data_IF_053867917375
#
_entry.id   IF_053867917375
#
_cell.length_a   1.000
_cell.length_b   1.000
_cell.length_c   1.000
_cell.angle_alpha   90.00
_cell.angle_beta   90.00
_cell.angle_gamma   90.00
#
_symmetry.space_group_name_H-M   'P 1'
#
loop_
_entity.id
_entity.type
_entity.pdbx_description
1 polymer ?
#
# COMPACT_ATOMS: atom_id res chain seq x y z
N UNK A 1 1.00 7.37 -8.54
CA UNK A 1 0.43 6.20 -8.46
C UNK A 1 0.85 5.00 -8.18
N UNK A 2 2.65 4.76 -7.72
CA UNK A 2 3.04 4.22 -6.35
C UNK A 2 3.51 4.83 -5.62
N UNK A 3 4.44 4.33 -4.63
CA UNK A 3 5.12 5.05 -3.61
C UNK A 3 5.56 6.67 -3.86
N UNK A 4 4.57 7.37 -2.51
CA UNK A 4 4.71 8.80 -2.40
C UNK A 4 5.29 9.10 -1.19
N UNK A 5 5.28 8.09 -0.04
CA UNK A 5 5.48 8.61 1.49
C UNK A 5 6.94 7.96 1.53
N UNK A 6 7.32 8.80 2.63
CA UNK A 6 9.29 8.58 3.15
C UNK A 6 8.44 8.42 4.65
N UNK A 7 8.42 7.40 5.07
CA UNK A 7 8.22 6.80 6.78
C UNK A 7 9.17 7.18 7.41
N UNK A 8 9.26 8.27 7.95
CA UNK A 8 10.54 8.66 9.06
C UNK A 8 11.67 9.75 8.27
N UNK A 9 11.87 10.93 8.61
CA UNK A 9 12.85 11.66 8.30
C UNK A 9 14.27 12.01 8.37
N UNK A 10 14.33 11.34 10.11
CA UNK A 10 15.27 11.06 10.78
C UNK A 10 16.19 10.02 10.51
N UNK A 11 17.79 10.09 9.80
CA UNK A 11 18.28 9.19 9.55
C UNK A 11 17.88 8.29 8.31
N UNK A 12 16.87 8.63 7.49
CA UNK A 12 16.46 8.18 6.48
C UNK A 12 17.12 8.63 5.55
N UNK A 13 17.35 7.56 4.81
CA UNK A 13 18.29 7.55 3.16
C UNK A 13 17.66 7.63 2.14
N UNK A 14 16.63 7.37 2.83
CA UNK A 14 15.55 7.98 1.02
C UNK A 14 15.19 9.20 1.38
N UNK A 15 15.11 9.53 2.09
CA UNK A 15 14.68 11.91 2.75
C UNK A 15 16.18 12.38 2.36
N UNK A 16 17.05 11.87 2.74
CA UNK A 16 18.12 12.16 2.73
C UNK A 16 18.58 12.31 0.92
N UNK A 17 18.19 10.98 0.11
CA UNK A 17 18.20 11.32 -1.47
C UNK A 17 17.04 12.52 -1.85
N UNK A 18 16.28 12.29 -1.21
CA UNK A 18 14.88 13.09 -1.96
C UNK A 18 15.28 14.62 -1.83
N UNK A 19 16.09 14.65 -1.02
CA UNK A 19 16.50 16.33 -0.73
C UNK A 19 17.20 16.77 -1.51
N UNK A 20 18.60 15.54 -1.94
CA UNK A 20 19.54 15.68 -2.93
C UNK A 20 19.22 16.28 -4.13
N UNK A 21 17.76 14.86 -4.50
CA UNK A 21 17.48 15.85 -5.55
C UNK A 21 16.54 16.47 -6.11
N UNK A 22 16.37 17.42 -5.00
CA UNK A 22 15.20 18.95 -5.16
C UNK A 22 14.14 18.42 -5.01
N UNK A 23 13.43 17.04 -4.92
CA UNK A 23 12.33 16.56 -5.02
C UNK A 23 11.27 16.76 -3.53
N UNK A 24 12.24 17.43 -2.40
CA UNK A 24 11.25 17.91 -1.31
C UNK A 24 11.29 19.44 -1.21
N UNK A 25 11.15 20.08 -2.34
CA UNK A 25 11.13 21.54 -2.45
C UNK A 25 9.29 21.91 -2.18
N UNK A 26 8.92 22.42 -1.88
CA UNK A 26 7.76 23.88 -1.87
C UNK A 26 7.63 24.48 -3.12
N UNK A 27 7.38 24.49 -4.21
CA UNK A 27 7.30 25.55 -5.28
C UNK A 27 5.64 25.29 -5.12
N UNK A 28 4.78 26.53 -5.01
CA UNK A 28 3.18 26.36 -5.37
C UNK A 28 2.87 25.60 -6.32
N UNK A 29 3.72 25.11 -7.32
CA UNK A 29 3.03 23.97 -8.45
C UNK A 29 3.10 22.69 -8.25
N UNK A 30 3.83 21.77 -6.86
CA UNK A 30 4.28 20.68 -6.74
C UNK A 30 3.57 20.69 -5.41
N UNK A 31 2.56 20.75 -5.03
CA UNK A 31 1.06 20.24 -4.40
C UNK A 31 1.38 18.66 -3.87
N UNK A 32 1.48 17.90 -3.01
CA UNK A 32 1.32 16.70 -2.51
C UNK A 32 -0.17 15.98 -2.88
N UNK A 33 0.12 14.85 -3.78
CA UNK A 33 -1.00 13.70 -4.39
C UNK A 33 -1.52 13.34 -3.17
N UNK A 34 -1.24 13.56 -1.92
CA UNK A 34 -1.92 12.76 -1.03
C UNK A 34 -1.62 13.37 0.56
N UNK A 35 -2.15 13.43 1.13
CA UNK A 35 -2.45 14.03 2.97
C UNK A 35 -0.94 13.76 3.32
N UNK A 36 -0.34 14.56 4.13
CA UNK A 36 0.84 14.02 5.02
C UNK A 36 0.34 14.19 6.25
N UNK A 37 1.17 13.50 7.54
CA UNK A 37 1.30 13.84 8.91
C UNK A 37 1.08 15.52 9.07
N UNK A 38 0.52 15.63 10.17
CA UNK A 38 0.01 17.07 10.65
C UNK A 38 -0.90 17.72 9.38
N UNK A 39 -0.96 17.61 8.05
CA UNK A 39 -1.50 18.41 7.04
C UNK A 39 -2.73 18.50 6.54
N UNK A 40 -3.31 19.06 5.52
CA UNK A 40 -5.13 19.45 5.91
C UNK A 40 -5.42 17.96 5.29
N UNK A 41 -7.18 17.90 5.94
CA UNK A 41 -7.81 19.18 6.43
C UNK A 41 -7.26 18.68 8.40
N UNK A 42 -7.66 19.89 8.66
CA UNK A 42 -7.67 19.54 9.91
C UNK A 42 -8.92 19.15 10.46
N UNK A 43 -9.75 18.77 9.68
CA UNK A 43 -11.30 18.06 10.06
C UNK A 43 -11.33 16.98 9.46
N UNK A 44 -11.32 15.84 10.03
CA UNK A 44 -11.69 14.59 9.64
C UNK A 44 -13.07 14.59 9.72
N UNK A 45 -14.13 14.05 9.28
CA UNK A 45 -15.67 13.97 9.37
C UNK A 45 -16.36 12.47 8.78
N UNK A 46 -16.03 11.74 10.66
CA UNK A 46 -16.18 10.32 10.66
C UNK A 46 -18.25 10.19 10.23
N UNK A 47 -18.84 9.41 9.52
CA UNK A 47 -19.98 9.61 9.05
C UNK A 47 -20.14 7.89 9.06
N UNK A 48 -21.30 7.07 9.68
CA UNK A 48 -21.52 5.73 9.94
C UNK A 48 -22.85 5.49 8.26
N UNK A 49 -22.67 4.46 7.58
CA UNK A 49 -23.37 4.37 6.57
C UNK A 49 -24.58 5.02 6.68
N UNK A 50 -25.50 5.30 6.04
CA UNK A 50 -27.03 6.04 6.35
C UNK A 50 -26.47 7.74 6.84
N UNK A 51 -25.65 8.14 6.55
CA UNK A 51 -25.14 9.39 6.75
C UNK A 51 -25.29 9.94 7.74
N UNK A 52 -25.74 9.20 8.74
CA UNK A 52 -25.42 9.66 10.28
C UNK A 52 -24.05 9.93 11.04
N UNK A 53 -23.52 11.34 11.34
CA UNK A 53 -22.47 11.86 11.66
C UNK A 53 -21.98 11.50 12.80
N UNK A 54 -20.36 10.66 13.18
CA UNK A 54 -20.71 10.15 14.28
C UNK A 54 -19.61 10.92 15.47
N UNK A 55 -20.00 11.02 16.74
CA UNK A 55 -19.48 12.08 17.65
C UNK A 55 -18.13 11.77 17.79
N UNK A 56 -17.16 13.02 17.02
CA UNK A 56 -15.64 12.65 17.42
C UNK A 56 -15.10 12.13 18.59
N UNK A 57 -15.45 12.94 19.57
CA UNK A 57 -15.15 12.68 21.03
C UNK A 57 -15.63 11.75 21.77
N UNK A 58 -16.75 11.81 21.76
CA UNK A 58 -17.39 10.43 22.60
C UNK A 58 -17.61 8.55 22.15
N UNK A 59 -17.34 8.88 21.00
CA UNK A 59 -17.21 7.54 20.16
C UNK A 59 -16.34 6.86 18.98
N UNK A 60 -15.89 8.21 18.23
CA UNK A 60 -14.93 7.85 17.10
C UNK A 60 -13.44 8.10 17.58
N UNK A 61 -13.03 8.61 18.89
CA UNK A 61 -11.76 8.83 19.02
C UNK A 61 -11.27 8.06 20.24
N UNK A 62 -12.38 7.12 21.05
CA UNK A 62 -12.52 6.50 21.80
C UNK A 62 -11.57 4.98 21.23
N UNK A 63 -12.14 4.46 20.46
CA UNK A 63 -12.41 3.34 18.95
C UNK A 63 -10.52 3.77 18.60
N UNK A 64 -10.29 4.60 17.96
CA UNK A 64 -8.99 5.15 17.53
C UNK A 64 -8.00 5.03 18.62
N UNK A 65 -7.93 5.53 19.96
CA UNK A 65 -7.09 5.28 20.96
C UNK A 65 -6.93 3.66 21.39
N UNK A 66 -7.87 3.06 21.09
CA UNK A 66 -8.20 1.69 21.38
C UNK A 66 -7.47 0.72 20.14
N UNK A 67 -7.41 0.89 19.48
CA UNK A 67 -6.64 0.52 17.99
C UNK A 67 -5.22 0.80 17.46
N UNK A 68 -5.06 2.58 18.57
CA UNK A 68 -3.80 2.51 17.96
C UNK A 68 -3.27 2.34 18.88
N UNK A 69 -3.48 2.14 20.81
CA UNK A 69 -2.88 1.82 21.90
C UNK A 69 -2.15 -0.07 21.33
N UNK A 70 -3.41 -1.01 20.85
CA UNK A 70 -3.00 -2.10 20.66
C UNK A 70 -2.10 -2.01 19.83
N UNK A 71 -2.22 -1.03 18.28
CA UNK A 71 -0.92 -1.71 17.09
C UNK A 71 0.49 -0.88 18.11
N UNK A 72 0.41 0.27 18.71
CA UNK A 72 1.74 0.44 19.46
C UNK A 72 2.30 -0.97 20.34
N UNK A 73 1.39 -1.52 21.36
CA UNK A 73 1.77 -2.83 22.13
C UNK A 73 2.12 -4.01 20.53
N UNK A 74 1.46 -4.27 19.67
CA UNK A 74 1.95 -5.28 19.33
C UNK A 74 3.59 -4.85 18.31
N UNK A 75 3.30 -3.30 18.07
CA UNK A 75 5.18 -2.44 17.19
C UNK A 75 6.10 -3.19 18.94
N UNK A 76 6.15 -3.41 20.00
CA UNK A 76 5.95 -2.80 20.71
C UNK A 76 6.77 -4.86 21.73
N UNK A 77 6.04 -5.68 20.73
CA UNK A 77 6.23 -6.79 20.86
C UNK A 77 5.60 -6.99 22.77
N UNK A 78 4.34 -6.30 22.97
CA UNK A 78 3.83 -6.60 24.33
C UNK A 78 2.86 -7.25 23.53
N UNK A 79 1.90 -7.52 22.49
CA UNK A 79 0.75 -7.61 22.46
C UNK A 79 0.02 -9.01 22.88
N UNK A 80 1.10 -9.60 24.25
CA UNK A 80 0.59 -10.81 24.57
C UNK A 80 -0.44 -12.37 24.14
N UNK A 81 0.83 -13.18 23.67
CA UNK A 81 -0.10 -14.28 23.36
C UNK A 81 0.92 -14.90 21.81
N UNK A 82 1.30 -16.22 22.24
CA UNK A 82 2.06 -16.25 20.84
C UNK A 82 1.28 -16.75 19.62
N UNK A 83 1.30 -16.23 18.41
CA UNK A 83 0.97 -16.31 17.43
C UNK A 83 -0.36 -16.38 16.84
N UNK A 84 -1.03 -15.67 15.76
CA UNK A 84 -1.99 -15.84 14.98
C UNK A 84 -2.05 -14.81 14.19
N UNK A 85 -3.44 -13.62 13.70
CA UNK A 85 -3.34 -12.48 12.67
C UNK A 85 -3.55 -11.30 13.81
N UNK A 86 -3.07 -10.17 13.36
CA UNK A 86 -3.41 -8.94 13.81
C UNK A 86 -5.34 -8.82 14.04
N UNK A 87 -5.63 -9.15 12.91
CA UNK A 87 -7.09 -8.94 12.88
C UNK A 87 -7.90 -9.63 14.24
N UNK A 88 -7.91 -10.38 14.69
CA UNK A 88 -8.43 -11.55 15.79
C UNK A 88 -7.87 -11.09 16.87
N UNK A 89 -6.63 -10.06 17.45
CA UNK A 89 -6.12 -9.30 18.13
C UNK A 89 -6.68 -8.28 18.77
N UNK A 90 -7.02 -7.36 17.43
CA UNK A 90 -8.07 -5.58 17.41
C UNK A 90 -9.23 -6.31 17.92
N UNK A 91 -10.03 -7.32 17.11
CA UNK A 91 -11.26 -7.60 17.37
C UNK A 91 -11.59 -8.12 19.14
N UNK A 92 -10.47 -8.49 19.65
CA UNK A 92 -10.67 -9.62 20.86
C UNK A 92 -10.66 -8.05 22.11
N UNK A 93 -9.41 -6.95 21.13
CA UNK A 93 -9.67 -5.90 22.16
C UNK A 93 -11.06 -5.03 22.16
N UNK A 94 -11.28 -5.14 21.01
CA UNK A 94 -12.82 -4.41 20.98
C UNK A 94 -13.80 -5.04 22.02
N UNK A 95 -14.01 -6.29 21.92
CA UNK A 95 -14.61 -6.83 22.63
C UNK A 95 -14.49 -6.82 23.90
N UNK A 96 -13.46 -6.49 24.93
CA UNK A 96 -13.15 -6.33 25.77
C UNK A 96 -13.41 -5.50 26.22
N UNK A 97 -13.35 -4.33 25.52
CA UNK A 97 -13.58 -2.43 25.32
C UNK A 97 -15.26 -2.81 25.62
N UNK A 98 -16.02 -3.33 25.02
CA UNK A 98 -17.31 -3.13 24.99
C UNK A 98 -17.85 -4.03 25.95
N UNK A 99 -17.20 -5.17 26.70
CA UNK A 99 -17.77 -5.90 27.81
C UNK A 99 -17.38 -5.26 28.95
N UNK A 100 -16.52 -4.53 29.12
CA UNK A 100 -15.98 -2.92 30.27
C UNK A 100 -17.10 -2.38 30.81
N UNK A 101 -17.27 -1.84 29.63
CA UNK A 101 -18.59 -0.51 29.64
C UNK A 101 -20.45 -1.46 29.61
N UNK A 102 -21.09 -1.91 30.66
CA UNK A 102 -22.05 -2.52 31.05
C UNK A 102 -23.16 -1.00 30.66
N UNK A 103 -23.97 -1.59 29.92
CA UNK A 103 -25.24 -0.68 29.91
C UNK A 103 -25.35 0.35 27.85
N UNK A 104 -24.31 -0.10 27.35
CA UNK A 104 -23.82 0.34 25.53
C UNK A 104 -25.05 -0.46 25.13
N UNK A 105 -25.79 0.63 23.97
CA UNK A 105 -26.87 0.12 23.51
C UNK A 105 -26.28 -1.11 22.18
N UNK A 106 -27.30 -1.38 21.51
CA UNK A 106 -26.46 -2.57 20.46
C UNK A 106 -26.23 -1.61 19.21
N UNK A 107 -26.80 -0.59 18.87
CA UNK A 107 -26.74 0.70 17.81
C UNK A 107 -25.00 1.03 18.38
N UNK A 108 -25.12 1.15 18.88
CA UNK A 108 -23.43 1.90 19.59
C UNK A 108 -22.32 1.12 19.50
N UNK A 109 -23.06 -0.30 19.76
CA UNK A 109 -21.60 -1.46 19.71
C UNK A 109 -21.62 -1.57 17.93
N UNK A 110 -22.71 -1.93 17.36
CA UNK A 110 -22.54 -1.57 15.72
C UNK A 110 -21.91 -0.35 15.42
N UNK A 111 -21.75 0.75 15.56
CA UNK A 111 -21.27 1.41 15.08
C UNK A 111 -19.55 1.81 15.49
N UNK A 112 -19.43 1.59 16.86
CA UNK A 112 -18.23 0.87 17.47
C UNK A 112 -17.08 -0.10 16.69
N UNK A 113 -17.78 -1.60 16.26
CA UNK A 113 -17.50 -2.36 15.11
C UNK A 113 -16.98 -2.05 13.87
N UNK A 114 -17.93 -1.29 13.25
CA UNK A 114 -17.81 -0.08 11.86
C UNK A 114 -16.57 0.70 12.08
N UNK A 115 -16.56 0.65 13.24
CA UNK A 115 -15.04 1.98 13.32
C UNK A 115 -14.33 1.18 13.58
N UNK A 116 -13.81 0.00 14.13
CA UNK A 116 -13.25 -0.31 14.40
C UNK A 116 -12.37 -1.44 12.52
N UNK A 117 -13.78 -2.06 12.06
CA UNK A 117 -13.51 -2.33 10.76
C UNK A 117 -12.98 -0.93 9.43
N UNK A 118 -13.10 0.41 9.90
CA UNK A 118 -12.57 0.83 9.19
C UNK A 118 -10.59 1.08 9.59
N UNK A 119 -10.91 1.12 10.65
CA UNK A 119 -8.95 1.40 11.00
C UNK A 119 -8.46 -0.39 10.61
N UNK A 120 -9.50 -1.33 10.81
CA UNK A 120 -8.89 -2.89 10.00
C UNK A 120 -8.44 -2.09 8.63
N UNK A 121 -9.60 -1.47 8.08
CA UNK A 121 -9.20 -1.29 6.06
C UNK A 121 -7.87 -0.27 5.81
N UNK A 122 -7.79 0.80 6.76
CA UNK A 122 -6.20 1.47 7.03
C UNK A 122 -5.15 0.60 6.81
N UNK A 123 -5.34 0.01 8.40
CA UNK A 123 -3.77 -1.10 8.43
C UNK A 123 -3.62 -1.95 7.39
N UNK A 124 -4.88 -2.84 6.58
CA UNK A 124 -4.92 -3.36 5.41
C UNK A 124 -3.95 -2.51 4.25
N UNK A 125 -4.10 -1.17 4.51
CA UNK A 125 -3.72 -0.13 3.21
C UNK A 125 -1.89 0.03 3.44
N UNK A 126 -1.52 -0.22 5.12
CA UNK A 126 -0.28 -0.18 5.35
C UNK A 126 0.35 -1.11 5.03
N UNK A 127 0.20 -2.21 5.02
CA UNK A 127 0.63 -3.42 5.43
C UNK A 127 0.38 -3.89 3.93
N UNK A 128 -0.81 -3.66 3.08
CA UNK A 128 -1.03 -4.60 1.83
C UNK A 128 -1.42 -5.82 2.06
N UNK A 129 -2.06 -6.30 3.15
CA UNK A 129 -2.54 -7.56 3.53
C UNK A 129 -3.87 -7.52 3.08
N UNK A 130 -3.86 -8.70 2.13
CA UNK A 130 -5.73 -8.81 2.06
C UNK A 130 -6.33 -9.20 3.25
N UNK A 131 -5.83 -9.99 4.25
CA UNK A 131 -6.79 -9.90 5.56
C UNK A 131 -5.95 -9.46 6.29
N UNK A 132 -6.25 -9.10 7.82
CA UNK A 132 -5.04 -8.75 8.96
C UNK A 132 -4.98 -10.06 9.76
N UNK A 133 -6.45 -10.82 9.64
CA UNK A 133 -6.09 -12.16 9.88
C UNK A 133 -4.73 -13.36 9.44
N UNK A 134 -4.38 -12.97 8.47
CA UNK A 134 -3.01 -13.39 7.74
C UNK A 134 -2.09 -12.69 8.28
N UNK A 135 -1.87 -10.97 8.55
CA UNK A 135 -0.66 -10.38 9.40
C UNK A 135 0.04 -11.41 10.32
N UNK A 136 1.20 -11.73 10.47
CA UNK A 136 1.65 -12.14 11.72
C UNK A 136 1.96 -11.09 13.10
N UNK A 137 1.29 -11.49 13.76
CA UNK A 137 1.12 -9.95 15.15
C UNK A 137 2.57 -10.01 15.90
N UNK A 138 3.10 -11.40 15.88
CA UNK A 138 4.47 -11.16 16.59
C UNK A 138 5.42 -10.82 15.71
N UNK A 139 5.76 -10.94 14.19
CA UNK A 139 6.51 -10.14 13.07
C UNK A 139 6.30 -8.45 13.36
N UNK A 140 5.35 -7.92 13.69
CA UNK A 140 4.64 -6.25 13.95
C UNK A 140 5.70 -5.93 14.99
N UNK A 141 6.66 -6.78 15.88
CA UNK A 141 7.40 -6.66 17.01
C UNK A 141 8.72 -6.19 16.49
N UNK A 142 8.65 -6.98 15.60
CA UNK A 142 10.48 -6.59 14.60
C UNK A 142 10.44 -6.06 13.71
N UNK A 143 9.48 -5.03 13.22
CA UNK A 143 9.51 -3.78 12.14
C UNK A 143 9.62 -2.99 12.79
N UNK A 144 10.57 -2.20 11.75
CA UNK A 144 11.27 -0.85 12.50
C UNK A 144 11.06 0.76 11.78
N UNK A 145 10.05 1.37 12.20
CA UNK A 145 10.20 2.65 11.64
C UNK A 145 11.77 3.45 11.56
N UNK A 146 11.83 4.47 10.38
CA UNK A 146 12.85 5.35 11.04
C UNK A 146 12.14 6.37 11.93
N UNK A 147 13.06 6.80 12.93
CA UNK A 147 12.53 8.37 13.64
C UNK A 147 11.70 9.63 12.74
N UNK A 148 10.93 9.88 13.56
CA UNK A 148 10.82 11.37 12.81
C UNK A 148 9.21 11.60 11.98
N UNK A 149 8.83 12.40 11.48
CA UNK A 149 7.32 12.49 11.20
C UNK A 149 7.27 11.63 9.90
N UNK A 150 6.41 11.15 9.15
CA UNK A 150 6.23 11.00 7.57
C UNK A 150 6.03 11.86 6.56
N UNK A 151 6.39 12.20 5.93
CA UNK A 151 6.28 13.00 4.47
C UNK A 151 6.30 12.36 3.32
N UNK A 152 5.42 13.08 2.73
CA UNK A 152 5.01 13.30 1.30
C UNK A 152 6.72 13.40 0.47
N UNK A 153 7.08 12.84 -0.85
CA UNK A 153 7.74 13.40 -1.95
C UNK A 153 6.55 13.91 -2.58
N UNK A 154 6.53 15.30 -2.92
CA UNK A 154 5.91 15.89 -4.05
C UNK A 154 6.12 16.30 -5.32
N UNK A 155 5.43 15.93 -6.28
CA UNK A 155 6.11 14.97 -7.36
C UNK A 155 5.96 14.11 -7.58
N UNK A 156 5.69 12.47 -6.22
CA UNK A 156 6.23 11.84 -6.32
C UNK A 156 7.86 11.18 -6.67
N UNK A 157 8.05 9.72 -6.33
CA UNK A 157 9.52 9.20 -6.43
C UNK A 157 10.22 9.61 -7.57
N UNK A 158 9.71 9.54 -8.61
CA UNK A 158 10.69 10.07 -10.21
C UNK A 158 11.80 10.63 -9.77
N UNK A 159 11.19 12.06 -9.41
CA UNK A 159 12.49 12.81 -9.39
C UNK A 159 13.72 12.21 -8.70
N UNK A 160 13.82 11.29 -7.50
CA UNK A 160 14.72 10.69 -7.04
C UNK A 160 15.34 9.31 -8.05
N UNK A 161 14.49 8.70 -8.47
CA UNK A 161 14.86 7.50 -9.60
C UNK A 161 15.62 8.24 -10.31
N UNK A 162 15.19 9.61 -11.28
CA UNK A 162 15.94 9.56 -11.99
C UNK A 162 17.70 10.65 -11.67
N UNK A 163 17.52 11.16 -10.48
CA UNK A 163 18.45 11.92 -9.85
C UNK A 163 19.57 10.00 -9.55
N UNK A 164 19.00 9.18 -8.81
CA UNK A 164 19.81 8.48 -8.91
C UNK A 164 20.46 7.31 -10.57
N UNK A 165 19.55 7.31 -11.23
CA UNK A 165 19.98 6.98 -12.87
C UNK A 165 21.45 7.90 -13.31
N UNK A 166 21.20 9.16 -13.19
CA UNK A 166 21.66 10.28 -13.29
C UNK A 166 23.49 9.93 -12.94
N UNK A 167 23.58 9.39 -11.94
CA UNK A 167 24.65 9.13 -11.51
C UNK A 167 25.21 7.68 -11.82
N UNK A 168 24.67 7.48 -13.36
CA UNK A 168 25.22 6.07 -13.59
C UNK A 168 25.79 6.64 -15.21
N UNK A 169 26.78 5.81 -15.40
CA UNK A 169 27.49 5.71 -16.70
C UNK A 169 26.41 6.16 -17.65
N UNK A 170 26.58 6.58 -19.15
CA UNK A 170 25.89 6.64 -20.33
C UNK A 170 25.84 5.42 -20.48
N UNK A 171 24.50 4.97 -20.81
CA UNK A 171 24.06 3.50 -21.50
C UNK A 171 24.22 2.25 -20.55
N UNK A 172 24.37 2.08 -19.07
CA UNK A 172 24.34 1.57 -18.22
C UNK A 172 22.33 1.34 -17.70
N UNK A 173 21.84 1.53 -17.86
CA UNK A 173 20.43 1.84 -17.95
C UNK A 173 19.73 1.12 -19.34
N UNK A 174 19.27 -0.14 -19.60
CA UNK A 174 18.71 -0.39 -20.67
C UNK A 174 17.41 -1.01 -20.20
N UNK A 175 16.49 -0.76 -20.67
CA UNK A 175 14.88 -0.34 -21.05
C UNK A 175 14.39 -1.36 -22.25
N UNK A 176 13.36 -1.99 -22.20
CA UNK A 176 13.01 -2.95 -23.10
C UNK A 176 13.27 -4.00 -23.24
N UNK A 177 13.97 -4.60 -22.06
CA UNK A 177 14.91 -5.83 -22.02
C UNK A 177 14.19 -6.57 -20.70
N UNK A 178 12.76 -7.52 -21.00
CA UNK A 178 12.10 -8.32 -19.91
C UNK A 178 13.14 -9.78 -19.71
N UNK A 179 13.73 -9.45 -18.07
CA UNK A 179 13.99 -11.13 -18.38
C UNK A 179 13.34 -12.13 -18.37
N UNK A 180 13.68 -13.01 -18.96
CA UNK A 180 12.73 -14.56 -19.10
C UNK A 180 13.15 -15.96 -18.31
N UNK A 181 14.77 -15.60 -18.15
CA UNK A 181 15.61 -16.91 -17.90
C UNK A 181 16.71 -16.47 -17.34
N UNK A 182 17.31 -16.84 -16.21
CA UNK A 182 18.53 -16.72 -15.69
C UNK A 182 19.27 -18.32 -15.42
N UNK A 183 20.73 -18.51 -16.45
CA UNK A 183 20.93 -19.63 -15.76
C UNK A 183 22.40 -19.12 -15.41
N UNK A 184 22.72 -19.32 -14.36
CA UNK A 184 23.40 -19.70 -13.43
C UNK A 184 24.28 -21.00 -12.90
N UNK A 185 23.91 -22.08 -13.89
CA UNK A 185 24.94 -23.26 -13.55
C UNK A 185 26.46 -22.86 -13.72
N UNK A 186 26.92 -21.67 -14.07
CA UNK A 186 28.19 -21.67 -14.23
C UNK A 186 28.57 -20.30 -13.99
N UNK A 187 30.02 -19.20 -14.40
CA UNK A 187 30.45 -18.52 -14.31
C UNK A 187 31.21 -18.26 -15.93
N UNK A 188 30.90 -17.21 -16.72
CA UNK A 188 29.51 -16.18 -16.35
C UNK A 188 28.12 -16.88 -16.69
N UNK A 189 27.13 -16.01 -15.67
CA UNK A 189 26.09 -16.09 -15.69
C UNK A 189 25.45 -15.54 -16.53
N UNK A 190 24.33 -15.71 -17.65
CA UNK A 190 23.66 -15.53 -18.85
C UNK A 190 22.38 -15.54 -18.54
N UNK A 191 21.84 -14.45 -18.83
CA UNK A 191 20.64 -13.46 -18.81
C UNK A 191 20.27 -13.74 -20.31
N UNK A 192 19.15 -14.43 -20.55
CA UNK A 192 18.01 -14.45 -21.25
C UNK A 192 16.90 -13.48 -21.33
N UNK A 193 16.92 -12.85 -22.49
CA UNK A 193 15.48 -11.52 -22.43
C UNK A 193 14.38 -12.17 -23.26
N UNK A 194 12.98 -11.61 -23.18
CA UNK A 194 11.76 -11.88 -24.09
C UNK A 194 12.03 -11.33 -25.69
N UNK A 195 11.19 -12.03 -26.20
CA UNK A 195 11.19 -11.04 -27.81
C UNK A 195 12.21 -11.22 -28.50
N UNK A 196 12.88 -12.30 -28.30
CA UNK A 196 14.38 -12.32 -29.26
C UNK A 196 15.57 -11.58 -28.82
N UNK A 197 15.68 -10.52 -27.79
CA UNK A 197 16.33 -9.81 -27.14
C UNK A 197 17.81 -10.65 -27.34
N UNK A 198 18.64 -9.56 -27.26
CA UNK A 198 20.26 -10.66 -27.27
C UNK A 198 20.66 -10.88 -25.77
N UNK A 199 21.03 -11.98 -25.77
CA UNK A 199 21.46 -12.57 -24.23
C UNK A 199 22.75 -11.93 -23.64
N UNK A 200 23.20 -11.34 -22.75
CA UNK A 200 23.61 -10.98 -21.62
C UNK A 200 24.78 -11.59 -20.90
N UNK A 201 25.77 -11.68 -20.39
CA UNK A 201 26.49 -12.20 -19.68
C UNK A 201 26.71 -11.61 -18.69
N UNK A 202 27.07 -11.69 -17.25
CA UNK A 202 27.87 -11.35 -16.37
C UNK A 202 28.29 -12.59 -15.54
N UNK A 203 29.89 -11.53 -14.62
CA UNK A 203 29.97 -12.13 -13.61
C UNK A 203 29.57 -12.61 -12.07
N UNK A 204 28.90 -11.69 -11.77
CA UNK A 204 27.65 -11.29 -11.18
C UNK A 204 26.53 -10.81 -11.04
N UNK A 205 25.38 -11.07 -10.62
CA UNK A 205 23.74 -10.58 -11.09
C UNK A 205 23.35 -9.95 -9.69
N UNK A 206 22.81 -9.15 -9.57
CA UNK A 206 22.12 -8.38 -8.56
C UNK A 206 20.44 -8.84 -8.83
N UNK A 207 19.49 -9.43 -8.18
CA UNK A 207 18.40 -9.05 -8.74
C UNK A 207 17.21 -8.94 -7.68
N UNK A 208 16.79 -7.45 -8.53
CA UNK A 208 16.03 -6.79 -7.55
C UNK A 208 14.05 -6.58 -8.01
N UNK A 209 13.98 -7.93 -8.86
CA UNK A 209 12.19 -8.18 -9.29
C UNK A 209 11.55 -8.03 -7.78
N UNK A 210 10.13 -7.86 -7.97
CA UNK A 210 9.13 -8.10 -6.56
C UNK A 210 9.36 -9.35 -6.73
N UNK A 211 9.24 -9.68 -4.96
CA UNK A 211 8.84 -10.84 -4.44
C UNK A 211 7.00 -11.44 -5.28
N UNK A 212 6.28 -10.69 -6.00
CA UNK A 212 4.91 -11.20 -6.55
C UNK A 212 5.75 -11.86 -7.88
N UNK A 213 6.75 -11.40 -8.83
CA UNK A 213 7.27 -12.13 -9.57
C UNK A 213 8.16 -13.46 -9.12
N UNK A 214 8.74 -13.53 -8.03
CA UNK A 214 10.01 -14.57 -7.93
C UNK A 214 8.77 -15.42 -7.28
N UNK A 215 7.71 -15.58 -6.59
CA UNK A 215 6.58 -16.27 -6.38
C UNK A 215 5.68 -17.00 -7.43
N UNK A 216 5.41 -16.19 -8.78
CA UNK A 216 5.16 -16.15 -10.13
C UNK A 216 6.02 -17.50 -10.61
N UNK A 217 7.52 -16.70 -10.19
CA UNK A 217 8.55 -17.95 -10.77
C UNK A 217 9.07 -19.37 -9.91
N UNK A 218 8.83 -19.35 -9.18
CA UNK A 218 8.66 -20.98 -8.12
C UNK A 218 7.61 -21.50 -8.28
N UNK A 219 5.92 -20.37 -8.59
CA UNK A 219 4.60 -21.43 -8.22
C UNK A 219 4.70 -23.16 -9.54
N UNK A 220 3.29 -23.05 -9.62
CA UNK A 220 3.24 -24.30 -9.82
C UNK A 220 3.22 -24.17 -12.11
N UNK A 221 2.91 -22.90 -12.38
CA UNK A 221 2.65 -22.55 -13.72
C UNK A 221 4.22 -21.67 -13.77
N UNK A 222 5.26 -22.16 -14.17
CA UNK A 222 6.22 -21.28 -14.14
C UNK A 222 6.06 -20.49 -16.07
N UNK A 223 4.89 -21.02 -16.51
CA UNK A 223 4.07 -19.71 -18.06
C UNK A 223 3.46 -18.67 -17.20
N UNK A 224 3.42 -18.45 -16.37
CA UNK A 224 2.66 -17.63 -15.97
C UNK A 224 3.49 -16.01 -16.51
N UNK A 225 2.65 -14.92 -17.05
CA UNK A 225 3.07 -13.34 -16.93
C UNK A 225 3.88 -13.15 -16.02
N UNK A 226 5.14 -13.12 -16.38
CA UNK A 226 6.13 -12.15 -15.06
C UNK A 226 7.19 -13.09 -14.80
N UNK A 227 7.08 -14.33 -14.99
CA UNK A 227 8.12 -15.33 -14.24
C UNK A 227 9.19 -15.48 -14.97
N UNK A 228 10.41 -15.96 -14.31
CA UNK A 228 11.59 -16.06 -14.56
C UNK A 228 12.14 -17.71 -14.41
N UNK A 229 12.29 -18.31 -15.76
CA UNK A 229 12.99 -19.68 -15.25
C UNK A 229 14.38 -19.79 -14.84
N UNK A 230 14.77 -20.51 -13.85
CA UNK A 230 15.81 -20.62 -12.67
C UNK A 230 16.62 -21.61 -13.79
N UNK A 231 18.30 -21.58 -13.70
CA UNK A 231 18.43 -23.22 -14.41
C UNK A 231 20.14 -22.64 -13.67
N UNK A 232 20.54 -23.43 -12.24
CA UNK A 232 19.10 -24.67 -11.91
C UNK A 232 18.80 -23.94 -11.17
N UNK A 233 17.05 -24.53 -10.65
CA UNK A 233 15.84 -24.13 -10.46
C UNK A 233 16.96 -23.26 -8.99
N UNK A 234 16.13 -22.35 -7.99
CA UNK A 234 16.19 -21.94 -6.86
C UNK A 234 16.46 -22.60 -5.73
N UNK A 235 17.28 -22.61 -4.72
CA UNK A 235 17.26 -23.76 -3.86
C UNK A 235 15.89 -23.67 -2.95
N UNK A 236 15.53 -24.98 -2.24
CA UNK A 236 14.21 -25.13 -1.69
C UNK A 236 14.49 -24.15 -0.20
N UNK A 237 15.22 -23.63 0.84
CA UNK A 237 14.82 -22.72 1.31
C UNK A 237 14.84 -21.39 1.02
N UNK A 238 14.86 -21.12 -0.02
CA UNK A 238 14.68 -19.84 -1.07
C UNK A 238 13.08 -19.58 -1.92
N UNK A 239 12.84 -21.05 -1.84
CA UNK A 239 11.36 -21.51 -2.93
C UNK A 239 10.42 -21.02 -1.78
N UNK A 240 10.75 -21.74 -0.91
CA UNK A 240 10.15 -22.17 0.93
C UNK A 240 9.76 -20.76 1.21
N UNK A 241 10.38 -19.81 1.09
CA UNK A 241 10.59 -18.53 1.98
C UNK A 241 9.90 -17.56 1.17
N UNK A 242 9.54 -17.65 -0.38
CA UNK A 242 8.94 -16.96 -1.30
C UNK A 242 8.12 -17.54 -1.01
N UNK A 243 7.35 -18.81 -0.82
CA UNK A 243 6.10 -19.62 -0.44
C UNK A 243 5.31 -18.15 0.40
N UNK A 244 5.94 -18.52 1.65
CA UNK A 244 5.68 -18.13 2.87
C UNK A 244 5.32 -16.64 3.44
N UNK A 245 5.97 -16.23 2.19
CA UNK A 245 6.40 -14.39 2.55
C UNK A 245 5.05 -13.93 2.23
N UNK A 246 4.23 -13.07 2.68
CA UNK A 246 3.00 -12.36 2.66
C UNK A 246 3.90 -11.50 0.73
N UNK A 247 2.72 -11.42 0.35
CA UNK A 247 2.77 -10.40 -1.16
C UNK A 247 1.31 -9.77 -1.26
N UNK A 248 0.98 -8.53 -0.87
CA UNK A 248 -0.19 -7.93 -0.90
C UNK A 248 0.26 -7.14 -2.47
N UNK A 249 -1.60 -6.78 -2.42
CA UNK A 249 -1.62 -5.85 -3.59
C UNK A 249 -2.06 -4.54 -3.20
N UNK A 250 -1.95 -2.89 -3.47
CA UNK A 250 -2.33 -1.67 -3.22
C UNK A 250 -2.89 -1.68 -3.98
N UNK A 251 -3.87 -0.40 -4.99
CA UNK A 251 -3.66 0.16 -5.26
C UNK A 251 -5.32 1.77 -4.78
N UNK A 252 -4.48 2.71 -5.71
CA UNK A 252 -4.68 4.31 -5.51
C UNK A 252 -6.18 4.07 -6.37
N UNK A 253 -7.30 4.72 -6.14
CA UNK A 253 -8.55 4.89 -6.90
C UNK A 253 -8.30 6.90 -6.90
N UNK A 254 -7.83 7.64 -8.19
CA UNK A 254 -7.83 9.13 -8.20
C UNK A 254 -9.52 9.48 -8.68
N UNK A 255 -10.28 9.95 -8.10
CA UNK A 255 -11.48 10.29 -8.04
C UNK A 255 -11.42 12.25 -8.59
N UNK A 256 -11.75 12.85 -9.60
CA UNK A 256 -11.97 14.02 -10.13
C UNK A 256 -13.88 13.75 -10.11
N UNK A 257 -14.22 15.07 -8.95
CA UNK A 257 -15.89 15.58 -8.71
C UNK A 257 -15.76 16.73 -9.52
N UNK A 258 -17.09 16.81 -9.61
CA UNK A 258 -17.53 18.61 -9.87
C UNK A 258 -18.43 19.14 -9.31
N UNK A 259 -18.97 20.30 -9.09
CA UNK A 259 -20.87 20.41 -8.38
C UNK A 259 -21.10 20.20 -9.07
N UNK A 260 -22.28 19.79 -9.00
CA UNK A 260 -23.65 20.06 -9.80
C UNK A 260 -24.65 21.22 -9.50
N UNK A 261 -24.66 22.52 -10.07
CA UNK A 261 -25.75 23.25 -10.01
C UNK A 261 -27.10 22.73 -9.94
N UNK A 262 -27.77 23.53 -9.06
CA UNK A 262 -29.32 22.79 -8.73
C UNK A 262 -29.55 23.60 -10.07
N UNK A 263 -30.35 22.92 -10.69
CA UNK A 263 -31.70 23.70 -12.03
C UNK A 263 -32.29 24.30 -11.52
N UNK A 264 -32.41 25.65 -11.28
CA UNK A 264 -33.26 26.78 -11.02
C UNK A 264 -33.15 27.97 -9.92
N UNK A 265 -31.41 27.69 -9.60
CA UNK A 265 -31.52 28.54 -7.96
C UNK A 265 -30.81 29.70 -8.38
N UNK A 266 -31.53 31.44 -8.44
CA UNK A 266 -31.06 32.59 -8.38
C UNK A 266 -29.94 32.56 -8.06
N UNK A 267 -28.72 33.74 -8.32
CA UNK A 267 -27.83 33.94 -8.00
C UNK A 267 -28.07 34.47 -6.31
N UNK A 268 -27.50 33.41 -5.35
CA UNK A 268 -26.92 33.51 -3.85
C UNK A 268 -25.81 32.73 -3.64
N UNK A 269 -24.43 33.52 -2.90
CA UNK A 269 -23.36 33.08 -2.59
C UNK A 269 -22.46 32.01 -3.19
N UNK A 270 -21.32 31.96 -4.05
CA UNK A 270 -20.37 30.75 -4.70
C UNK A 270 -19.27 31.38 -3.60
N UNK A 271 -18.86 30.75 -3.39
CA UNK A 271 -17.65 29.88 -2.84
C UNK A 271 -17.92 28.45 -2.27
N UNK A 272 -18.51 28.08 -1.45
CA UNK A 272 -18.61 27.09 -0.51
C UNK A 272 -19.28 25.60 -0.35
N UNK A 273 -19.82 26.02 -1.44
CA UNK A 273 -21.09 25.01 -2.38
C UNK A 273 -20.49 23.85 -2.99
N UNK A 274 -19.11 24.57 -3.32
CA UNK A 274 -18.25 23.80 -4.79
C UNK A 274 -17.08 22.89 -4.28
N UNK A 275 -16.81 22.55 -2.61
CA UNK A 275 -15.42 22.23 -2.32
C UNK A 275 -16.17 20.69 -2.33
N UNK A 276 -15.15 19.90 -2.38
CA UNK A 276 -15.20 18.42 -2.55
C UNK A 276 -15.68 17.92 -1.11
N UNK A 277 -16.26 16.82 -0.79
CA UNK A 277 -16.11 16.09 1.12
C UNK A 277 -14.97 16.77 1.52
N UNK A 278 -15.31 16.71 2.43
CA UNK A 278 -13.44 17.05 3.67
C UNK A 278 -13.58 15.47 4.08
N UNK A 279 -12.39 15.10 4.17
CA UNK A 279 -11.49 13.81 4.81
C UNK A 279 -12.99 13.16 5.63
N UNK A 280 -13.55 12.36 4.50
CA UNK A 280 -14.64 12.07 5.02
C UNK A 280 -13.80 10.23 5.89
N UNK A 281 -14.01 9.88 6.88
CA UNK A 281 -14.02 8.57 7.40
C UNK A 281 -15.29 7.35 7.22
N UNK A 282 -15.43 6.41 6.64
CA UNK A 282 -16.95 5.64 6.17
C UNK A 282 -16.70 4.69 7.65
N UNK A 283 -17.61 4.79 7.95
CA UNK A 283 -18.04 3.39 9.01
C UNK A 283 -19.41 2.57 8.57
N UNK A 284 -19.26 1.44 7.81
CA UNK A 284 -19.53 1.09 6.90
C UNK A 284 -20.87 -0.38 7.63
N UNK A 285 -22.19 0.49 8.55
CA UNK A 285 -23.11 -0.65 9.16
C UNK A 285 -23.22 -1.75 8.12
N UNK A 286 -23.81 -3.55 8.86
CA UNK A 286 -24.22 -4.09 8.55
C UNK A 286 -25.82 -4.03 7.70
N UNK A 287 -26.18 -4.24 6.66
CA UNK A 287 -27.49 -4.43 5.92
C UNK A 287 -27.91 -3.41 4.47
N UNK A 288 -27.00 -2.60 4.28
CA UNK A 288 -27.22 -1.60 3.33
C UNK A 288 -26.61 -2.39 1.95
N UNK A 289 -27.26 -2.40 0.66
CA UNK A 289 -26.65 -2.98 0.01
C UNK A 289 -26.60 -2.63 -1.23
N UNK A 290 -26.81 -1.21 -1.35
CA UNK A 290 -26.08 0.07 -2.35
C UNK A 290 -24.97 0.32 -2.91
N UNK A 291 -24.53 -0.26 -1.88
CA UNK A 291 -22.65 0.06 -1.73
C UNK A 291 -21.95 -1.29 -1.99
N UNK A 292 -20.99 -1.59 -3.52
CA UNK A 292 -20.34 -2.81 -3.47
C UNK A 292 -19.69 -2.92 -2.85
N UNK A 293 -19.36 -4.42 -2.69
CA UNK A 293 -18.72 -5.15 -1.29
C UNK A 293 -17.36 -4.64 -1.32
N UNK A 294 -16.64 -4.42 -2.45
CA UNK A 294 -15.22 -3.79 -2.71
C UNK A 294 -15.10 -2.32 -1.98
N UNK A 295 -16.05 -1.44 -2.22
CA UNK A 295 -16.41 -0.18 -1.57
C UNK A 295 -16.17 -0.03 -0.65
N UNK A 296 -16.52 -1.26 -0.04
CA UNK A 296 -16.89 -1.64 1.88
C UNK A 296 -15.63 -1.83 2.61
N UNK A 297 -14.56 -1.67 1.76
CA UNK A 297 -13.01 -1.99 2.17
C UNK A 297 -11.94 -1.04 2.03
N UNK A 298 -12.38 0.46 1.93
CA UNK A 298 -11.75 1.75 1.17
C UNK A 298 -12.15 2.17 3.32
N UNK A 299 -11.12 2.57 3.86
CA UNK A 299 -11.40 3.66 4.88
C UNK A 299 -12.16 4.90 4.58
N UNK A 300 -11.59 5.53 3.74
CA UNK A 300 -11.56 7.18 3.56
C UNK A 300 -11.39 7.19 2.31
N UNK A 301 -12.85 8.43 1.75
CA UNK A 301 -12.30 8.86 0.43
C UNK A 301 -11.71 10.50 1.03
N UNK A 302 -10.53 11.18 0.68
CA UNK A 302 -10.33 12.34 1.35
C UNK A 302 -9.58 13.13 -0.06
N UNK A 303 -10.13 14.34 0.04
CA UNK A 303 -9.15 15.45 -0.93
C UNK A 303 -7.39 14.98 -0.89
N UNK A 304 -6.91 15.33 -2.51
CA UNK A 304 -5.19 14.93 -2.37
C UNK A 304 -4.82 16.10 -1.81
N UNK A 305 -5.17 17.29 -1.96
CA UNK A 305 -5.01 18.29 -1.26
C UNK A 305 -5.74 19.96 -0.81
N UNK A 306 -5.71 20.82 -0.37
CA UNK A 306 -6.32 21.75 0.06
C UNK A 306 -7.32 22.38 -0.74
N UNK A 307 -8.70 22.09 -1.27
CA UNK A 307 -9.41 23.45 -2.42
C UNK A 307 -9.17 21.79 -3.56
N UNK A 308 -8.51 20.90 -3.67
CA UNK A 308 -8.56 19.79 -4.76
C UNK A 308 -9.96 19.54 -5.43
N UNK A 309 -9.92 19.27 -6.47
CA UNK A 309 -11.57 18.60 -6.81
C UNK A 309 -11.18 17.55 -7.50
N UNK A 310 -9.90 16.94 -6.97
CA UNK A 310 -9.57 15.11 -6.99
C UNK A 310 -9.48 14.68 -5.69
N UNK A 311 -10.04 13.46 -5.14
CA UNK A 311 -10.22 12.81 -4.43
C UNK A 311 -9.39 11.70 -4.22
N UNK A 312 -9.04 11.12 -3.31
CA UNK A 312 -8.26 9.76 -3.35
C UNK A 312 -9.07 8.66 -2.38
N UNK A 313 -8.91 7.45 -3.21
CA UNK A 313 -9.17 5.99 -1.83
C UNK A 313 -8.32 4.85 -1.75
N UNK A 314 -7.68 4.33 -0.79
CA UNK A 314 -7.38 3.22 -1.44
C UNK A 314 -7.75 2.23 -0.58
N UNK A 315 -7.51 0.99 -1.49
CA UNK A 315 -7.96 -0.39 -1.83
C UNK A 315 -6.57 -1.10 -1.27
N UNK A 316 -6.85 -2.44 -0.75
CA UNK A 316 -5.53 -3.23 -0.66
C UNK A 316 -6.48 -4.45 -0.83
N UNK A 317 -5.56 -5.75 -1.57
CA UNK A 317 -6.01 -7.10 -1.54
C UNK A 317 -6.73 -7.31 -2.20
N UNK A 318 -8.30 -8.45 -2.45
CA UNK A 318 -8.96 -9.01 -3.71
C UNK A 318 -9.70 -7.41 -3.77
N UNK A 319 -10.11 -6.74 -3.08
CA UNK A 319 -10.79 -5.95 -3.73
C UNK A 319 -9.87 -4.59 -4.43
N UNK A 320 -8.53 -4.44 -4.29
CA UNK A 320 -7.84 -3.48 -5.10
C UNK A 320 -7.54 -4.17 -6.37
N UNK A 321 -7.22 -5.76 -6.38
CA UNK A 321 -7.21 -6.18 -8.05
C UNK A 321 -8.84 -6.50 -8.16
N UNK A 322 -9.82 -6.51 -7.70
CA UNK A 322 -10.91 -6.22 -8.51
C UNK A 322 -10.98 -4.50 -9.21
N UNK A 323 -11.07 -4.09 -8.29
CA UNK A 323 -10.71 -2.52 -8.99
C UNK A 323 -10.12 -2.67 -9.87
N UNK A 324 -9.03 -3.48 -10.57
CA UNK A 324 -8.22 -3.09 -12.00
C UNK A 324 -9.10 -3.97 -13.13
N UNK A 325 -10.11 -4.71 -12.85
CA UNK A 325 -10.66 -5.49 -13.53
C UNK A 325 -12.22 -4.51 -14.00
N UNK A 326 -12.71 -3.70 -12.99
CA UNK A 326 -13.70 -2.72 -13.50
C UNK A 326 -13.71 -1.79 -14.63
N UNK A 327 -14.91 -1.90 -15.67
CA UNK A 327 -15.49 -1.04 -16.14
C UNK A 327 -15.13 0.68 -15.65
N UNK A 328 -14.68 1.65 -16.39
CA UNK A 328 -14.67 2.85 -15.61
C UNK A 328 -16.07 3.01 -15.10
N UNK A 329 -17.04 2.86 -15.96
CA UNK A 329 -18.39 3.21 -15.84
C UNK A 329 -19.07 2.41 -14.11
N UNK A 330 -18.76 1.66 -13.98
CA UNK A 330 -19.21 0.67 -12.97
C UNK A 330 -18.21 0.96 -11.50
N UNK A 331 -17.23 1.84 -11.51
CA UNK A 331 -16.22 2.29 -10.48
C UNK A 331 -16.94 3.54 -10.68
N UNK A 332 -17.52 4.45 -11.31
CA UNK A 332 -17.97 5.68 -10.99
C UNK A 332 -19.21 5.31 -10.34
N UNK A 333 -20.29 4.57 -11.22
CA UNK A 333 -21.25 4.23 -10.28
C UNK A 333 -20.95 4.14 -8.64
N UNK A 334 -20.42 2.94 -8.59
CA UNK A 334 -19.98 2.52 -7.08
C UNK A 334 -19.25 3.57 -6.59
N UNK A 335 -18.75 4.75 -7.07
CA UNK A 335 -18.35 5.87 -6.14
C UNK A 335 -19.46 6.71 -5.34
N UNK A 336 -20.54 6.90 -6.74
CA UNK A 336 -21.63 7.34 -6.43
C UNK A 336 -22.52 6.49 -5.26
N UNK A 337 -22.72 5.65 -5.34
CA UNK A 337 -23.35 4.71 -4.32
C UNK A 337 -22.98 4.93 -3.09
N UNK A 338 -21.48 4.66 -2.95
CA UNK A 338 -21.18 4.84 -1.87
C UNK A 338 -21.11 6.36 -1.22
N UNK A 339 -20.77 7.69 -1.88
CA UNK A 339 -20.98 9.02 -1.73
C UNK A 339 -22.51 9.17 -1.44
N UNK A 340 -23.38 8.56 -1.65
CA UNK A 340 -24.59 8.75 -1.32
C UNK A 340 -24.79 8.25 0.03
N UNK A 341 -24.68 7.45 -0.15
CA UNK A 341 -24.86 6.61 1.60
C UNK A 341 -24.14 6.83 2.92
N UNK A 342 -23.14 8.21 2.32
CA UNK A 342 -22.38 8.98 3.85
C UNK A 342 -22.77 10.43 3.50
N UNK A 343 -23.31 10.91 2.65
CA UNK A 343 -23.28 12.29 2.44
C UNK A 343 -25.02 12.79 2.19
N UNK A 344 -25.43 13.54 3.17
CA UNK A 344 -26.69 14.36 3.37
C UNK A 344 -27.12 14.69 1.72
N UNK A 345 -28.76 14.06 1.69
CA UNK A 345 -28.54 14.60 0.19
C UNK A 345 -29.40 16.66 0.25
N UNK A 346 -29.19 17.26 -0.20
CA UNK A 346 -29.13 18.72 -0.13
C UNK A 346 -30.64 19.20 0.59
N UNK A 347 -30.81 19.92 1.84
CA UNK A 347 -32.33 20.05 2.59
C UNK A 347 -33.32 20.48 1.61
N UNK A 348 -32.65 20.91 0.10
CA UNK A 348 -34.31 21.37 -0.44
C UNK A 348 -35.20 19.84 -1.63
N UNK A 349 -34.46 18.90 -1.28
CA UNK A 349 -35.36 17.91 -2.04
C UNK A 349 -36.49 17.04 -1.23
N UNK A 350 -37.54 18.69 -1.02
CA UNK A 350 -38.96 17.97 -0.90
C UNK A 350 -40.41 18.13 -1.86
N UNK A 351 -39.95 16.40 -2.34
CA UNK A 351 -41.38 16.43 -3.23
C UNK A 351 -40.66 14.54 -3.94
N UNK A 352 -42.14 14.46 -4.02
CA UNK A 352 -41.76 12.97 -4.74
C UNK A 352 -41.44 12.28 -6.05
N UNK A 353 -40.82 13.38 -6.75
CA UNK A 353 -39.86 13.69 -7.92
C UNK A 353 -38.12 13.91 -7.29
N UNK A 354 -38.10 13.93 -6.20
CA UNK A 354 -37.18 13.96 -5.73
C UNK A 354 -35.81 12.75 -5.86
N UNK A 355 -35.49 12.22 -7.36
CA UNK A 355 -34.40 11.72 -7.78
C UNK A 355 -33.23 12.38 -6.77
N UNK A 356 -32.46 12.05 -6.22
CA UNK A 356 -31.24 12.12 -5.44
C UNK A 356 -30.16 12.60 -6.37
N UNK A 357 -30.29 13.83 -6.65
CA UNK A 357 -28.84 14.45 -7.57
C UNK A 357 -27.97 14.75 -6.47
N UNK A 358 -27.14 13.45 -6.43
CA UNK A 358 -25.53 14.00 -5.81
C UNK A 358 -25.14 15.24 -6.20
N UNK A 359 -24.53 15.90 -5.18
CA UNK A 359 -23.75 17.44 -5.04
C UNK A 359 -23.03 17.19 -5.88
N UNK A 360 -22.30 16.31 -6.41
CA UNK A 360 -21.08 15.78 -6.50
C UNK A 360 -21.45 14.95 -7.99
N UNK A 361 -20.77 15.15 -9.23
CA UNK A 361 -20.38 14.14 -10.33
C UNK A 361 -19.10 14.37 -10.04
N UNK A 362 -19.18 12.93 -10.37
CA UNK A 362 -17.47 12.15 -10.82
C UNK A 362 -17.39 12.78 -12.13
N UNK A 363 -16.43 13.01 -12.66
CA UNK A 363 -16.18 13.54 -13.92
C UNK A 363 -14.94 12.64 -14.47
N UNK A 364 -14.07 12.31 -13.61
CA UNK A 364 -12.84 11.31 -14.65
C UNK A 364 -12.79 10.79 -12.65
N UNK A 365 -11.91 8.84 -13.27
CA UNK A 365 -11.37 8.31 -12.38
C UNK A 365 -9.73 7.92 -13.11
N UNK A 366 -8.99 7.90 -12.31
CA UNK A 366 -7.37 7.15 -12.45
C UNK A 366 -7.37 6.20 -11.52
N UNK A 367 -7.61 5.20 -11.67
CA UNK A 367 -6.40 4.09 -11.07
C UNK A 367 -5.27 2.93 -11.35
N UNK A 368 -4.40 2.61 -10.00
CA UNK A 368 -3.71 2.06 -10.01
C UNK A 368 -3.89 0.14 -10.56
N UNK A 369 -2.83 -0.15 -11.47
CA UNK A 369 -2.58 -1.87 -11.91
C UNK A 369 -1.63 -2.10 -11.29
N UNK A 370 -1.51 -2.50 -9.94
CA UNK A 370 -0.18 -3.53 -9.72
C UNK A 370 -0.36 -5.08 -9.57
N UNK A 371 -1.15 -5.35 -9.26
CA UNK A 371 -1.97 -7.25 -9.48
C UNK A 371 -1.59 -8.07 -10.29
N UNK A 372 -2.29 -6.75 -11.98
CA UNK A 372 -1.64 -7.51 -12.93
C UNK A 372 -0.54 -6.86 -14.02
N UNK A 373 0.16 -6.14 -13.01
CA UNK A 373 1.39 -5.58 -13.95
C UNK A 373 2.26 -7.14 -14.18
N UNK A 374 2.76 -7.35 -15.39
CA UNK A 374 3.55 -8.34 -15.04
C UNK A 374 5.07 -8.34 -14.08
N UNK A 375 5.32 -7.24 -14.27
CA UNK A 375 6.81 -6.45 -13.71
C UNK A 375 6.82 -6.83 -12.21
N UNK A 376 5.59 -6.98 -11.64
CA UNK A 376 5.54 -6.21 -10.12
C UNK A 376 4.80 -7.56 -9.52
N UNK A 377 3.05 -7.97 -10.30
CA UNK A 377 2.65 -8.98 -9.92
C UNK A 377 1.46 -8.86 -8.27
N UNK A 378 1.71 -7.32 -7.56
CA UNK A 378 1.43 -7.35 -6.50
C UNK A 378 2.07 -5.63 -6.19
N UNK A 379 2.47 -5.30 -5.13
CA UNK A 379 2.82 -3.98 -4.28
C UNK A 379 3.73 -4.07 -3.58
N UNK A 380 3.38 -5.06 -2.24
CA UNK A 380 5.09 -4.95 -0.87
C UNK A 380 4.71 -6.22 -0.61
N UNK A 381 5.79 -6.39 0.05
CA UNK A 381 5.81 -7.38 0.91
C UNK A 381 5.30 -7.59 2.08
N UNK A 382 4.63 -8.58 2.77
CA UNK A 382 4.63 -8.19 4.56
C UNK A 382 4.78 -10.17 4.73
N UNK A 383 5.09 -10.23 6.65
CA UNK A 383 5.38 -11.12 7.15
C UNK A 383 3.89 -11.83 7.58
N UNK A 384 3.97 -13.10 6.71
CA UNK A 384 2.03 -13.89 6.97
C UNK A 384 2.31 -14.40 8.07
N UNK A 385 1.19 -14.84 8.57
CA UNK A 385 1.46 -16.04 9.73
C UNK A 385 1.82 -17.14 8.78
N UNK A 386 2.80 -17.93 9.84
CA UNK A 386 3.79 -19.12 9.48
C UNK A 386 4.73 -18.82 9.01
N UNK A 387 4.99 -17.20 8.42
CA UNK A 387 6.63 -17.25 8.18
C UNK A 387 7.08 -16.29 9.14
N UNK A 388 8.12 -15.70 9.11
CA UNK A 388 8.99 -15.07 10.13
C UNK A 388 10.07 -14.01 9.03
N UNK A 389 10.90 -13.43 10.20
CA UNK A 389 12.07 -12.60 9.57
C UNK A 389 13.14 -13.42 9.01
N UNK A 390 13.13 -14.19 9.54
CA UNK A 390 14.37 -15.04 9.01
C UNK A 390 13.75 -15.81 7.60
N UNK A 391 12.57 -15.69 6.97
CA UNK A 391 12.29 -15.88 5.55
C UNK A 391 12.96 -14.31 4.38
N UNK A 392 12.63 -13.62 5.77
CA UNK A 392 13.15 -12.06 4.65
C UNK A 392 14.88 -12.35 4.58
N UNK A 393 15.41 -12.95 5.57
CA UNK A 393 17.15 -12.93 5.81
C UNK A 393 17.06 -14.31 4.42
N UNK A 394 16.92 -15.52 4.56
CA UNK A 394 16.44 -16.33 2.69
C UNK A 394 16.57 -15.98 2.03
N UNK A 395 15.71 -14.70 1.90
CA UNK A 395 15.38 -13.90 0.73
C UNK A 395 16.98 -13.30 -0.16
N UNK A 396 17.36 -12.83 1.10
CA UNK A 396 18.58 -11.92 0.85
C UNK A 396 19.69 -12.60 0.68
N UNK A 397 19.46 -14.20 1.32
CA UNK A 397 20.92 -15.09 0.97
C UNK A 397 21.26 -15.13 -0.63
N UNK A 398 22.80 -14.63 -0.68
CA UNK A 398 23.32 -14.99 -2.23
C UNK A 398 23.55 -16.56 -2.70
N UNK A 399 23.63 -16.98 -4.24
CA UNK A 399 23.48 -18.47 -4.76
C UNK A 399 24.97 -18.25 -4.77
N UNK A 400 25.75 -19.61 -5.03
CA UNK A 400 25.23 -20.23 -4.42
C UNK A 400 25.15 -20.59 -2.67
N UNK A 401 24.51 -21.21 -2.13
CA UNK A 401 24.46 -20.93 -0.66
C UNK A 401 25.11 -21.70 0.17
N UNK A 402 25.84 -21.34 1.32
CA UNK A 402 26.93 -22.57 2.11
C UNK A 402 27.98 -22.79 1.78
N UNK A 403 28.39 -23.90 1.94
CA UNK A 403 30.04 -24.31 2.27
C UNK A 403 30.48 -24.34 0.18
N UNK A 404 29.71 -23.74 -0.57
CA UNK A 404 29.78 -23.46 -2.04
C UNK A 404 30.46 -21.58 -1.78
N UNK A 405 29.67 -21.11 -1.13
CA UNK A 405 30.00 -20.12 -1.14
C UNK A 405 31.46 -19.29 -0.49
N UNK A 406 32.04 -20.62 0.03
CA UNK A 406 33.74 -20.21 1.21
C UNK A 406 34.16 -20.56 -0.06
N UNK A 407 33.84 -21.43 -1.72
CA UNK A 407 34.49 -22.22 -2.34
C UNK A 407 34.81 -21.17 -3.45
N UNK A 408 33.43 -20.45 -3.80
CA UNK A 408 32.89 -19.72 -5.30
C UNK A 408 32.30 -18.26 -4.61
N UNK A 409 32.83 -17.53 -5.71
CA UNK A 409 31.93 -16.28 -5.77
C UNK A 409 30.44 -15.92 -6.18
N UNK A 410 29.62 -15.49 -5.52
CA UNK A 410 28.29 -15.02 -5.32
C UNK A 410 27.76 -14.78 -6.83
N UNK A 411 27.25 -16.00 -7.23
CA UNK A 411 26.75 -15.69 -8.87
C UNK A 411 25.59 -14.68 -8.98
N UNK A 412 24.62 -15.40 -8.43
CA UNK A 412 23.31 -14.33 -8.02
C UNK A 412 22.76 -13.91 -6.46
N UNK A 413 22.60 -12.78 -6.61
CA UNK A 413 22.27 -12.32 -5.52
C UNK A 413 21.08 -11.22 -5.29
N UNK A 414 20.69 -11.25 -3.76
CA UNK A 414 18.94 -10.74 -4.43
C UNK A 414 18.87 -9.37 -3.35
N UNK A 415 17.97 -7.92 -3.96
CA UNK A 415 17.98 -7.39 -3.14
C UNK A 415 16.40 -6.75 -2.87
N UNK A 416 15.92 -5.30 -2.46
CA UNK A 416 14.53 -5.68 -2.86
C UNK A 416 13.62 -5.27 -1.39
N UNK A 417 13.02 -4.60 -1.48
CA UNK A 417 12.19 -4.64 -0.23
C UNK A 417 11.80 -6.08 0.43
N UNK A 418 11.29 -7.01 0.12
CA UNK A 418 11.17 -8.18 0.39
C UNK A 418 12.87 -8.74 0.68
N UNK A 419 14.25 -8.45 1.20
CA UNK A 419 14.80 -8.79 1.42
C UNK A 419 15.59 -8.11 2.60
N UNK A 420 14.85 -7.34 3.20
CA UNK A 420 14.86 -6.43 4.30
C UNK A 420 14.21 -6.78 5.68
N UNK A 421 14.84 -7.78 7.14
CA UNK A 421 14.30 -8.27 7.89
C UNK A 421 13.30 -7.05 8.64
N UNK A 422 13.70 -5.64 8.64
CA UNK A 422 12.82 -4.81 9.64
C UNK A 422 12.46 -3.88 9.01
N UNK A 423 13.03 -3.66 7.75
CA UNK A 423 11.85 -2.45 7.01
C UNK A 423 11.45 -2.66 5.98
N UNK A 424 11.12 -4.34 5.81
CA UNK A 424 10.06 -4.52 4.43
C UNK A 424 8.69 -3.92 4.06
N UNK A 425 8.57 -4.15 2.67
CA UNK A 425 7.57 -2.88 2.42
C UNK A 425 8.01 -1.67 2.21
N UNK A 426 9.17 -1.16 2.23
CA UNK A 426 9.33 0.23 1.70
C UNK A 426 10.37 0.40 0.84
N UNK A 427 10.73 1.48 0.46
CA UNK A 427 11.85 2.35 -0.06
C UNK A 427 13.06 2.01 0.35
N UNK A 428 12.75 2.38 1.67
CA UNK A 428 14.13 2.67 2.30
C UNK A 428 14.86 1.09 2.42
N UNK A 429 13.94 0.00 2.84
CA UNK A 429 14.69 -1.42 2.57
C UNK A 429 15.14 -1.76 0.92
N UNK A 430 14.19 -1.32 0.05
CA UNK A 430 15.16 -1.55 -1.47
C UNK A 430 16.06 -0.61 -1.60
N UNK A 431 15.98 0.67 -0.76
CA UNK A 431 17.45 0.99 -1.50
C UNK A 431 18.31 0.19 -0.57
N UNK A 432 18.55 -0.30 1.17
CA UNK A 432 19.42 -0.30 1.90
C UNK A 432 19.45 -1.95 1.75
N UNK A 433 18.89 -2.56 1.17
CA UNK A 433 19.47 -3.71 0.18
C UNK A 433 20.00 -4.08 -0.72
N UNK A 434 19.92 -2.49 -1.80
CA UNK A 434 20.92 -2.30 -2.96
C UNK A 434 21.94 -2.30 -2.83
N UNK A 435 22.37 -1.51 -1.70
CA UNK A 435 23.33 -0.66 -1.09
C UNK A 435 24.17 -2.20 -0.36
N UNK A 436 23.58 -2.97 0.37
CA UNK A 436 23.67 -3.98 1.05
C UNK A 436 24.54 -5.02 0.11
N UNK A 437 23.74 -5.14 -1.12
CA UNK A 437 24.62 -6.39 -2.29
C UNK A 437 25.69 -5.65 -2.96
N UNK A 438 25.79 -4.24 -3.10
CA UNK A 438 26.57 -3.76 -3.46
C UNK A 438 28.28 -3.63 -2.88
N UNK A 439 28.00 -3.71 -1.59
CA UNK A 439 29.28 -3.62 -0.42
C UNK A 439 29.36 -4.72 -0.81
N UNK A 440 28.48 -6.61 -0.59
CA UNK A 440 29.28 -7.34 -0.75
C UNK A 440 30.01 -7.54 -2.13
N UNK A 441 29.86 -7.05 -3.16
CA UNK A 441 30.57 -7.31 -3.99
C UNK A 441 31.83 -6.31 -4.30
N UNK A 442 32.05 -5.33 -3.80
CA UNK A 442 32.82 -4.22 -3.73
C UNK A 442 33.97 -4.94 -2.63
N UNK A 443 33.34 -5.35 -1.58
CA UNK A 443 34.30 -6.39 -0.37
C UNK A 443 34.88 -7.47 -1.35
N UNK A 444 34.43 -8.59 -2.30
CA UNK A 444 34.85 -9.33 -3.52
C UNK A 444 35.91 -9.17 -4.30
N UNK A 445 35.89 -7.47 -4.25
CA UNK A 445 36.91 -7.54 -5.56
C UNK A 445 38.13 -6.18 -5.12
N UNK A 446 37.90 -5.98 -3.51
CA UNK A 446 39.01 -5.78 -2.42
C UNK A 446 39.69 -6.49 -2.59
#
# INVERSE_FOLDING_TARGET
>A
MGATWVHGVVGSPVHALARDAGALRDDAADLPYERMDGGFPDRVLTVAEGGNVVDADTVAKPIEELYRGMMDAARAGEAGGAGGGVEEYLRRGLRAYQAARPGGSKELQEVEEALLAMHINGERTDTSADDLGDLDLAAEGEYRDFPGDHVTIPGGYTRVVDHLVAALPPGTLRLGLRLHRIDWSETPVRLHFADGATTLTADHVILTVSLGVLKASVGKDVSSPGAIAFDPPLPEFKREAVSRLGFGVMNKLFIEVEAVEPEGGGHQEPARAAAPPDFLHMAFLGHATKVPWWMRRTESICPVNAGSSVTLAWFAGREAAHLESLPDDDVISAVHATLDSFLPAPPHSSGAAARATSRWRVKRIKRSGWATDPLFLGSYSYVAVGSSGDDLDRMAEPLPPGAEADRTPPRVLFAGEATHRTHYSTTHAAYLSGVREANRLLQHYR
#
